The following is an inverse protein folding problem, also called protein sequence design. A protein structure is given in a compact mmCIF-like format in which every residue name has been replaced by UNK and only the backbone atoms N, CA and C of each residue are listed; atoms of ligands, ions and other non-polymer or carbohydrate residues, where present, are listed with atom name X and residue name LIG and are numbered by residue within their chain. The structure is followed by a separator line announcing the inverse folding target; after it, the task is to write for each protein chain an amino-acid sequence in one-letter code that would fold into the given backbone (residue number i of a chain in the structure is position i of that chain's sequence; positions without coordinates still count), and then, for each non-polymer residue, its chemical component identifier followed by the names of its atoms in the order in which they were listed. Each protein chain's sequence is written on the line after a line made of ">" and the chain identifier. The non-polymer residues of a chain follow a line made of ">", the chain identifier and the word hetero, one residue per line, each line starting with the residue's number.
data_IF_245179315731
#
_entry.id   IF_245179315731
#
_cell.length_a   1.000
_cell.length_b   1.000
_cell.length_c   1.000
_cell.angle_alpha   90.00
_cell.angle_beta   90.00
_cell.angle_gamma   90.00
#
_symmetry.space_group_name_H-M   'P 1'
#
loop_
_entity.id
_entity.type
_entity.pdbx_description
1 polymer ?
#
# COMPACT_ATOMS: atom_id res chain seq x y z
N UNK A 1 3.22 3.33 -3.77
CA UNK A 1 2.87 3.10 -2.11
C UNK A 1 2.40 4.11 -1.97
N UNK A 2 2.14 3.90 -0.44
CA UNK A 2 1.08 5.30 0.37
C UNK A 2 2.23 6.00 0.50
N UNK A 3 1.38 8.02 0.80
CA UNK A 3 2.44 8.53 1.05
C UNK A 3 2.13 9.05 2.56
N UNK A 4 3.46 9.78 3.21
CA UNK A 4 3.06 10.06 4.67
C UNK A 4 2.04 10.71 5.23
N UNK A 5 1.67 10.79 6.03
CA UNK A 5 0.10 11.90 6.55
C UNK A 5 1.09 13.38 6.94
N UNK A 6 2.39 13.04 7.66
CA UNK A 6 3.17 14.16 8.22
C UNK A 6 3.93 14.83 7.55
N UNK A 7 4.50 13.91 6.42
CA UNK A 7 5.57 15.03 5.58
C UNK A 7 5.11 15.00 4.30
N UNK A 8 4.05 13.70 3.52
CA UNK A 8 4.05 13.73 2.24
C UNK A 8 5.34 13.16 1.39
N UNK A 9 5.57 12.96 2.14
CA UNK A 9 6.77 11.78 1.57
C UNK A 9 6.63 10.86 0.77
N UNK A 10 6.61 10.02 -0.29
CA UNK A 10 6.24 8.74 -0.68
C UNK A 10 7.27 7.74 0.29
N UNK A 11 6.20 6.34 0.09
CA UNK A 11 6.69 5.33 1.16
C UNK A 11 7.39 4.91 0.40
N UNK A 12 7.72 3.61 0.85
CA UNK A 12 7.85 2.08 0.07
C UNK A 12 8.09 1.10 1.10
N UNK A 13 8.09 -0.44 0.06
CA UNK A 13 8.19 -1.63 0.97
C UNK A 13 9.57 -1.58 1.46
N UNK A 14 9.36 -2.14 3.21
CA UNK A 14 10.72 -2.03 4.05
C UNK A 14 10.51 -3.16 4.96
N UNK A 15 9.75 -3.80 5.69
CA UNK A 15 10.22 -4.77 6.56
C UNK A 15 10.07 -5.93 6.24
N UNK A 16 9.16 -6.15 5.23
CA UNK A 16 7.90 -7.58 4.36
C UNK A 16 7.19 -8.37 4.73
N UNK A 17 7.35 -7.51 6.73
CA UNK A 17 6.99 -8.38 8.13
C UNK A 17 5.12 -7.89 8.22
N UNK A 18 4.57 -6.52 7.51
CA UNK A 18 3.59 -6.10 8.10
C UNK A 18 3.65 -5.22 9.33
N UNK A 19 4.99 -5.31 9.68
CA UNK A 19 5.16 -4.26 10.99
C UNK A 19 5.14 -2.19 10.14
N UNK A 20 6.11 -2.25 9.69
CA UNK A 20 5.96 -1.19 9.38
C UNK A 20 4.93 -0.25 8.79
N UNK A 21 3.66 -1.04 7.99
CA UNK A 21 2.87 -0.41 7.28
C UNK A 21 3.32 0.16 5.99
N UNK A 22 3.81 0.43 5.30
CA UNK A 22 4.66 1.26 4.52
C UNK A 22 4.39 0.94 3.15
N UNK A 23 3.60 -0.37 3.04
CA UNK A 23 3.89 -1.22 1.70
C UNK A 23 2.27 -1.01 1.42
N UNK A 24 1.59 -0.26 2.70
CA UNK A 24 -0.13 -0.28 2.11
C UNK A 24 -0.67 0.07 0.97
N UNK A 25 -1.34 -0.44 0.50
CA UNK A 25 -2.16 0.25 -1.00
C UNK A 25 -3.57 -0.44 -0.69
N UNK A 26 -4.84 -0.01 -1.87
CA UNK A 26 -5.91 0.26 -1.79
C UNK A 26 -6.52 -1.04 -3.06
N UNK A 27 -6.80 -2.18 -2.50
CA UNK A 27 -7.15 -3.47 -3.64
C UNK A 27 -8.82 -3.48 -3.92
N UNK A 28 -9.29 -3.63 -4.56
CA UNK A 28 -10.93 -3.69 -4.86
C UNK A 28 -11.51 -3.04 -3.77
N UNK A 29 -10.97 -1.70 -3.41
CA UNK A 29 -11.44 -0.26 -2.72
C UNK A 29 -11.05 -1.18 -0.59
N UNK A 30 -10.30 -1.48 -0.85
CA UNK A 30 -10.11 -2.08 0.92
C UNK A 30 -8.53 -1.75 0.67
N UNK A 31 -8.61 -1.74 2.04
CA UNK A 31 -6.79 -1.33 2.42
C UNK A 31 -6.32 -2.52 2.76
N UNK A 32 -4.75 -2.94 2.01
CA UNK A 32 -4.27 -4.77 2.52
C UNK A 32 -3.09 -4.02 2.23
N UNK A 33 -2.03 -4.86 3.31
CA UNK A 33 -0.57 -5.00 3.15
C UNK A 33 -0.02 -5.80 2.07
N UNK A 34 0.02 -5.31 1.09
CA UNK A 34 0.89 -5.64 -0.54
C UNK A 34 2.28 -6.73 0.14
N UNK A 35 2.92 -6.38 1.11
CA UNK A 35 3.82 -7.27 1.27
C UNK A 35 3.33 -8.94 2.16
N UNK A 36 2.05 -9.16 2.61
CA UNK A 36 1.36 -9.66 3.05
C UNK A 36 0.21 -10.60 2.10
N UNK A 37 0.03 -10.06 1.10
CA UNK A 37 -1.07 -10.29 0.45
C UNK A 37 -0.53 -11.31 -1.05
N UNK A 38 -1.18 -12.20 -0.72
CA UNK A 38 -0.73 -13.10 -2.17
C UNK A 38 -1.15 -12.34 -3.75
N UNK A 39 -0.34 -11.81 -4.56
CA UNK A 39 -1.08 -11.79 -6.29
C UNK A 39 -2.15 -12.63 -6.58
N UNK A 40 -2.72 -12.63 -7.25
CA UNK A 40 -4.27 -12.83 -7.85
C UNK A 40 -4.31 -12.13 -9.17
N UNK A 41 -4.78 -12.67 -10.01
CA UNK A 41 -5.08 -12.22 -11.25
C UNK A 41 -6.03 -11.24 -11.40
N UNK A 42 -6.29 -10.42 -12.23
CA UNK A 42 -7.01 -9.38 -11.95
C UNK A 42 -7.14 -8.33 -11.02
N UNK A 43 -6.42 -8.75 -10.15
CA UNK A 43 -6.33 -7.98 -9.11
C UNK A 43 -6.10 -6.03 -9.64
N UNK A 44 -7.11 -5.27 -9.20
CA UNK A 44 -7.13 -4.04 -9.04
C UNK A 44 -6.48 -3.00 -8.08
N UNK A 45 -5.33 -2.46 -8.15
CA UNK A 45 -4.49 -2.05 -7.06
C UNK A 45 -4.43 -0.56 -7.18
N UNK A 46 -4.74 0.09 -6.52
CA UNK A 46 -4.29 2.01 -6.27
C UNK A 46 -3.31 2.40 -5.29
N UNK A 47 -2.24 2.88 -5.81
CA UNK A 47 -1.22 3.23 -4.85
C UNK A 47 -0.75 4.77 -5.13
N UNK A 48 0.06 5.64 -4.14
CA UNK A 48 0.39 6.89 -4.21
C UNK A 48 -0.90 7.81 -3.97
N UNK A 49 -0.61 8.94 -4.60
CA UNK A 49 -2.19 9.83 -4.53
C UNK A 49 -3.26 8.79 -4.70
N UNK A 50 -3.88 8.17 -5.39
CA UNK A 50 -5.24 6.77 -5.70
C UNK A 50 -5.39 6.39 -4.10
N UNK A 51 -4.31 6.41 -3.57
CA UNK A 51 -4.56 5.92 -2.15
C UNK A 51 -4.83 6.54 -0.99
N UNK A 52 -4.95 7.44 -1.23
CA UNK A 52 -5.75 8.59 -0.20
C UNK A 52 -6.61 9.37 -0.17
N UNK A 53 -7.24 9.04 -1.98
CA UNK A 53 -8.62 9.19 -2.07
C UNK A 53 -9.44 8.10 -1.34
#
# INVERSE_FOLDING_TARGET
>A
LRYSPRSRQPRGAFCFMGVCQECLVRLDGRRVLACQTPVQEGMVIQTGADFAA
#
